data_IF_893797219294
#
_entry.id   IF_893797219294
#
_cell.length_a   1.000
_cell.length_b   1.000
_cell.length_c   1.000
_cell.angle_alpha   90.00
_cell.angle_beta   90.00
_cell.angle_gamma   90.00
#
_symmetry.space_group_name_H-M   'P 1'
#
loop_
_entity.id
_entity.type
_entity.pdbx_description
1 polymer ?
#
# COMPACT_ATOMS: atom_id res chain seq x y z
N UNK A 1 -14.87 42.08 3.32
CA UNK A 1 -14.02 41.21 3.02
C UNK A 1 -13.91 40.44 3.55
N UNK A 2 -14.76 39.31 2.65
CA UNK A 2 -15.39 38.00 3.05
C UNK A 2 -14.93 36.91 2.75
N UNK A 3 -13.74 36.89 1.96
CA UNK A 3 -13.51 35.78 0.95
C UNK A 3 -12.98 34.81 1.70
N UNK A 4 -12.10 34.89 2.26
CA UNK A 4 -10.77 34.26 2.93
C UNK A 4 -11.33 33.30 4.37
N UNK A 5 -12.61 33.61 4.77
CA UNK A 5 -13.11 32.42 6.14
C UNK A 5 -13.84 31.26 5.55
N UNK A 6 -14.51 31.52 4.40
CA UNK A 6 -15.10 30.81 3.68
C UNK A 6 -14.18 29.57 2.87
N UNK A 7 -12.72 30.28 2.29
CA UNK A 7 -12.03 29.31 1.76
C UNK A 7 -11.32 28.90 2.87
N UNK A 8 -11.15 29.26 4.14
CA UNK A 8 -10.80 28.38 4.76
C UNK A 8 -11.67 27.33 5.26
N UNK A 9 -12.64 27.35 5.22
CA UNK A 9 -13.95 26.34 5.99
C UNK A 9 -14.48 25.68 4.68
N UNK A 10 -14.05 25.63 3.46
CA UNK A 10 -14.55 24.90 2.66
C UNK A 10 -12.81 23.52 2.95
N UNK A 11 -11.83 24.19 2.91
CA UNK A 11 -10.37 23.66 2.90
C UNK A 11 -10.38 22.51 4.05
N UNK A 12 -10.99 23.15 5.53
CA UNK A 12 -11.37 22.64 6.87
C UNK A 12 -12.61 21.30 6.88
N UNK A 13 -13.75 21.65 6.12
CA UNK A 13 -14.76 21.04 6.16
C UNK A 13 -14.24 19.84 5.36
N UNK A 14 -13.53 19.62 4.18
CA UNK A 14 -13.04 18.02 3.32
C UNK A 14 -12.04 17.59 4.31
N UNK A 15 -11.42 18.11 5.76
CA UNK A 15 -10.21 17.59 6.48
C UNK A 15 -10.97 17.00 7.25
N UNK A 16 -12.55 17.09 7.93
CA UNK A 16 -13.25 17.00 9.22
C UNK A 16 -13.87 15.43 8.82
N UNK A 17 -13.82 14.55 7.95
CA UNK A 17 -14.01 13.21 7.96
C UNK A 17 -13.74 11.91 8.05
N UNK A 18 -12.64 12.32 8.63
CA UNK A 18 -11.24 11.11 8.62
C UNK A 18 -10.29 11.99 9.90
N UNK A 19 -11.24 11.51 11.15
CA UNK A 19 -10.30 12.00 12.35
C UNK A 19 -9.17 10.88 12.59
N UNK A 20 -7.83 10.76 11.77
CA UNK A 20 -6.35 10.67 12.20
C UNK A 20 -5.53 11.16 11.32
N UNK A 21 -4.61 12.06 12.36
CA UNK A 21 -3.36 12.64 11.65
C UNK A 21 -2.98 11.97 10.52
N UNK A 22 -2.33 12.12 9.43
CA UNK A 22 -0.68 11.90 9.04
C UNK A 22 -0.79 12.19 7.19
N UNK A 23 -0.32 12.71 7.06
CA UNK A 23 0.01 13.32 5.32
C UNK A 23 -1.30 13.47 4.06
N UNK A 24 -2.13 14.14 4.00
CA UNK A 24 -3.36 13.99 2.69
C UNK A 24 -1.71 13.96 1.72
N UNK A 25 -1.45 13.07 1.08
CA UNK A 25 -1.18 12.90 -0.49
C UNK A 25 -2.00 13.14 -0.87
N UNK A 26 -2.07 14.15 -1.83
CA UNK A 26 -3.25 14.94 -2.75
C UNK A 26 -3.94 13.55 -3.88
N UNK A 27 -4.78 13.86 -3.77
CA UNK A 27 -6.31 12.70 -4.17
C UNK A 27 -5.96 12.60 -5.59
N UNK A 28 -4.75 11.59 -5.48
CA UNK A 28 -4.87 10.55 -7.16
C UNK A 28 -5.89 10.18 -6.66
N UNK A 29 -6.71 9.55 -8.24
CA UNK A 29 -7.63 8.91 -8.38
C UNK A 29 -7.80 7.47 -8.06
N UNK A 30 -7.27 7.02 -6.91
CA UNK A 30 -7.13 6.03 -6.67
C UNK A 30 -8.06 5.55 -5.20
N UNK A 31 -8.69 4.60 -5.41
CA UNK A 31 -9.65 4.25 -4.14
C UNK A 31 -9.00 4.05 -3.07
N UNK A 32 -9.28 4.85 -1.63
CA UNK A 32 -8.27 4.93 -0.48
C UNK A 32 -8.95 3.82 0.13
N UNK A 33 -7.61 2.95 -0.45
CA UNK A 33 -6.97 1.74 0.54
C UNK A 33 -6.41 1.98 1.74
N UNK A 34 -7.00 0.79 2.78
CA UNK A 34 -6.16 0.80 4.11
C UNK A 34 -4.96 0.34 3.86
N UNK A 35 -3.53 1.26 4.20
CA UNK A 35 -2.37 0.81 3.95
C UNK A 35 -1.57 0.56 5.53
N UNK A 36 -2.00 1.05 6.62
CA UNK A 36 -1.14 1.06 8.12
C UNK A 36 -2.16 1.16 8.93
N UNK A 37 -2.20 0.25 9.48
CA UNK A 37 -2.62 -0.59 11.26
C UNK A 37 -1.99 -0.89 12.42
N UNK A 38 -0.80 -1.15 11.82
CA UNK A 38 0.33 -1.11 12.89
C UNK A 38 1.88 -0.61 12.46
N UNK A 39 2.61 -0.59 13.58
CA UNK A 39 3.71 0.25 13.77
C UNK A 39 4.84 -0.53 12.48
N UNK A 40 5.20 0.68 11.59
CA UNK A 40 5.64 -0.17 10.17
C UNK A 40 6.77 -0.43 10.56
N UNK A 41 7.53 -1.28 9.95
CA UNK A 41 8.91 -1.81 11.09
C UNK A 41 10.08 -1.01 9.94
N UNK A 42 10.92 -1.00 11.05
CA UNK A 42 12.36 -0.14 10.11
C UNK A 42 12.93 -1.04 8.82
N UNK A 43 12.93 -2.06 8.68
CA UNK A 43 13.60 -1.99 7.42
C UNK A 43 12.67 -1.43 6.07
N UNK A 44 11.51 -1.63 6.48
CA UNK A 44 10.60 -0.79 5.37
C UNK A 44 10.91 0.97 5.19
N UNK A 45 10.72 1.59 6.14
CA UNK A 45 10.80 2.92 6.02
C UNK A 45 12.39 3.44 5.90
N UNK A 46 13.41 2.08 5.75
CA UNK A 46 14.49 2.44 5.04
C UNK A 46 14.46 2.75 3.29
N UNK A 47 13.24 2.09 2.77
CA UNK A 47 12.96 1.90 1.60
C UNK A 47 12.96 2.92 0.65
N UNK A 48 13.52 3.47 0.58
CA UNK A 48 13.88 4.96 -0.59
C UNK A 48 13.85 3.98 -2.22
N UNK A 49 12.72 3.41 -2.32
CA UNK A 49 12.75 3.24 -4.05
C UNK A 49 11.36 3.75 -4.71
N UNK A 50 11.28 3.96 -5.77
CA UNK A 50 10.28 4.24 -6.70
C UNK A 50 10.01 3.12 -7.83
N UNK A 51 8.65 3.52 -7.60
CA UNK A 51 8.34 2.27 -8.23
C UNK A 51 7.96 2.73 -9.78
N UNK A 52 8.80 2.27 -10.96
CA UNK A 52 8.71 2.92 -12.24
C UNK A 52 7.98 2.51 -13.07
N UNK A 53 6.80 3.30 -13.42
CA UNK A 53 5.60 3.29 -13.70
C UNK A 53 5.80 4.98 -14.47
N UNK A 54 4.24 5.49 -15.59
CA UNK A 54 4.08 7.07 -15.61
C UNK A 54 4.14 7.68 -14.96
N UNK A 55 3.86 7.31 -13.64
CA UNK A 55 3.58 8.04 -12.22
C UNK A 55 4.75 8.21 -11.20
N UNK A 56 5.66 7.63 -11.49
CA UNK A 56 7.26 7.59 -10.77
C UNK A 56 7.00 7.83 -9.12
N UNK A 57 5.73 7.17 -8.46
CA UNK A 57 5.34 6.77 -6.94
C UNK A 57 6.35 6.12 -6.08
N UNK A 58 7.03 6.71 -5.43
CA UNK A 58 7.35 6.25 -3.95
C UNK A 58 7.23 4.67 -3.49
N UNK A 59 7.57 3.87 -2.71
CA UNK A 59 6.81 2.38 -2.08
C UNK A 59 6.69 3.38 -0.48
N UNK A 60 5.32 2.83 -0.74
CA UNK A 60 4.41 3.26 0.23
C UNK A 60 4.75 2.34 1.58
N UNK A 61 4.85 2.42 2.92
CA UNK A 61 4.81 1.02 3.36
C UNK A 61 3.43 0.69 4.10
N UNK A 62 3.20 -0.90 4.04
CA UNK A 62 1.98 -1.54 4.23
C UNK A 62 2.18 -2.23 5.89
N UNK A 63 1.54 -1.72 6.71
CA UNK A 63 1.35 -2.70 8.18
C UNK A 63 -0.01 -3.30 8.76
N UNK A 64 -0.95 -3.96 8.04
CA UNK A 64 -2.21 -4.55 8.26
C UNK A 64 -2.15 -5.26 9.42
N UNK A 65 -3.29 -5.48 10.35
CA UNK A 65 -3.10 -6.15 11.20
C UNK A 65 -3.92 -7.23 10.75
N UNK A 66 -3.54 -8.59 10.53
CA UNK A 66 -4.85 -9.48 9.73
C UNK A 66 -5.12 -11.00 10.86
N UNK A 67 -4.09 -11.21 12.04
CA UNK A 67 -4.00 -12.19 12.82
C UNK A 67 -3.37 -13.46 12.70
N UNK A 68 -3.24 -14.18 13.60
CA UNK A 68 -2.44 -15.53 13.27
C UNK A 68 -3.05 -16.78 12.30
N UNK A 69 -3.16 -15.86 11.58
CA UNK A 69 -3.37 -17.46 10.13
C UNK A 69 -2.65 -17.61 8.85
N UNK A 70 -2.19 -18.29 8.93
CA UNK A 70 -0.99 -19.06 8.14
C UNK A 70 -0.72 -18.33 6.37
N UNK A 71 -1.66 -17.69 6.33
CA UNK A 71 -1.72 -17.25 4.62
C UNK A 71 -2.71 -16.24 4.18
N UNK A 72 -2.30 -15.35 3.87
CA UNK A 72 -2.98 -13.99 2.72
C UNK A 72 -3.52 -14.79 1.63
N UNK A 73 -4.73 -14.89 1.61
CA UNK A 73 -5.56 -15.32 0.23
C UNK A 73 -6.27 -13.61 -0.56
N UNK A 74 -6.38 -13.70 -1.63
CA UNK A 74 -6.45 -12.52 -2.28
C UNK A 74 -7.48 -11.70 -1.86
N UNK A 75 -9.29 -12.43 -1.83
CA UNK A 75 -10.26 -12.15 -1.28
C UNK A 75 -9.85 -11.67 0.16
N UNK A 76 -9.30 -11.90 1.53
CA UNK A 76 -9.12 -12.08 2.49
C UNK A 76 -8.12 -10.68 2.51
N UNK A 77 -7.08 -10.62 1.37
CA UNK A 77 -6.28 -8.97 1.31
C UNK A 77 -7.52 -7.60 0.92
N UNK A 78 -8.08 -7.92 -0.25
CA UNK A 78 -9.12 -6.99 -0.32
C UNK A 78 -10.13 -6.89 0.94
N UNK A 79 -10.76 -7.45 1.61
CA UNK A 79 -11.35 -7.16 2.91
C UNK A 79 -10.15 -6.10 3.73
N UNK A 80 -9.42 -6.56 4.06
CA UNK A 80 -8.35 -6.08 4.56
C UNK A 80 -7.92 -4.29 4.26
N UNK A 81 -7.75 -4.56 2.75
CA UNK A 81 -7.74 -3.18 2.50
C UNK A 81 -9.09 -2.31 2.32
N UNK A 82 -9.78 -3.19 2.36
CA UNK A 82 -11.18 -2.04 2.25
C UNK A 82 -11.74 -2.19 0.73
N UNK A 83 -11.00 -2.94 0.08
CA UNK A 83 -11.36 -2.87 -1.49
C UNK A 83 -12.21 -3.76 -1.99
N UNK A 84 -13.35 -3.44 -2.80
CA UNK A 84 -14.44 -3.73 -3.96
C UNK A 84 -13.85 -4.52 -5.32
N UNK A 85 -12.45 -4.05 -5.78
CA UNK A 85 -12.19 -4.26 -7.40
C UNK A 85 -11.75 -5.44 -7.13
N UNK A 86 -10.92 -5.65 -8.39
CA UNK A 86 -10.47 -6.95 -8.85
C UNK A 86 -8.72 -6.88 -7.93
N UNK A 87 -8.51 -7.82 -7.68
CA UNK A 87 -7.09 -8.28 -6.54
C UNK A 87 -6.90 -9.82 -7.42
N UNK A 88 -5.75 -9.34 -8.28
CA UNK A 88 -5.46 -10.55 -8.37
C UNK A 88 -3.13 -10.71 -7.49
N UNK A 89 -3.42 -12.18 -7.09
CA UNK A 89 -2.37 -12.75 -7.04
C UNK A 89 -0.97 -12.98 -7.94
N UNK A 90 0.26 -11.87 -7.55
CA UNK A 90 1.04 -12.52 -9.43
C UNK A 90 2.60 -12.96 -8.03
N UNK A 91 3.46 -13.33 -8.76
CA UNK A 91 4.75 -14.12 -8.32
C UNK A 91 5.71 -12.83 -8.23
N UNK A 92 6.06 -12.96 -7.18
CA UNK A 92 7.16 -11.94 -6.89
C UNK A 92 8.27 -12.12 -8.26
N UNK A 93 8.63 -12.98 -9.34
CA UNK A 93 9.13 -13.51 -10.29
C UNK A 93 8.44 -12.87 -11.61
N UNK A 94 7.32 -12.63 -11.67
CA UNK A 94 6.69 -11.89 -12.34
C UNK A 94 6.69 -10.81 -12.54
N UNK A 95 6.50 -10.02 -10.98
CA UNK A 95 6.36 -8.72 -10.80
C UNK A 95 7.35 -8.53 -11.47
N UNK A 96 9.25 -8.98 -10.73
CA UNK A 96 9.75 -8.15 -10.64
C UNK A 96 10.83 -8.61 -11.49
N UNK A 97 10.54 -8.53 -13.12
CA UNK A 97 11.30 -9.42 -14.37
C UNK A 97 12.60 -9.02 -14.50
N UNK A 98 12.85 -7.81 -14.35
CA UNK A 98 14.38 -7.35 -14.21
C UNK A 98 14.78 -7.20 -12.87
N UNK A 99 14.44 -7.98 -12.29
CA UNK A 99 14.92 -7.80 -10.71
C UNK A 99 15.54 -6.18 -10.09
N UNK A 100 14.97 -5.04 -10.24
CA UNK A 100 15.24 -4.19 -10.12
C UNK A 100 14.69 -3.79 -8.65
N UNK A 101 13.81 -4.34 -8.17
CA UNK A 101 13.13 -4.03 -6.89
C UNK A 101 13.64 -5.35 -5.98
N UNK A 102 15.11 -5.83 -6.34
CA UNK A 102 15.43 -6.74 -4.97
C UNK A 102 15.35 -6.31 -3.55
N UNK A 103 15.81 -5.56 -3.92
CA UNK A 103 16.00 -4.82 -2.30
C UNK A 103 14.78 -4.42 -1.58
N UNK A 104 13.63 -3.90 -2.26
CA UNK A 104 12.66 -4.02 -1.77
C UNK A 104 11.98 -5.47 -1.37
N UNK A 105 11.85 -6.24 -1.66
CA UNK A 105 11.66 -8.10 -1.75
C UNK A 105 12.13 -8.24 -0.70
N UNK A 106 13.77 -7.84 -0.31
CA UNK A 106 14.56 -8.72 0.63
C UNK A 106 13.88 -7.65 2.02
N UNK A 107 13.79 -6.10 1.77
CA UNK A 107 13.10 -5.55 2.84
C UNK A 107 12.02 -5.60 3.79
N UNK A 108 10.83 -6.10 2.71
CA UNK A 108 9.29 -6.89 3.20
C UNK A 108 9.92 -8.32 3.86
N UNK A 109 10.41 -9.03 2.96
CA UNK A 109 11.23 -10.03 3.82
C UNK A 109 11.66 -10.14 5.22
N UNK A 110 12.77 -9.23 5.47
CA UNK A 110 13.23 -8.47 6.69
C UNK A 110 11.98 -8.33 7.64
N UNK A 111 11.22 -7.56 7.03
CA UNK A 111 9.77 -7.21 8.15
C UNK A 111 9.17 -8.19 8.36
N UNK A 112 9.01 -9.37 7.70
CA UNK A 112 8.26 -10.54 8.04
C UNK A 112 9.19 -11.52 8.65
N UNK A 113 10.14 -11.15 9.20
CA UNK A 113 11.03 -12.07 10.24
C UNK A 113 11.45 -13.16 9.05
N UNK A 114 11.34 -13.21 8.06
CA UNK A 114 11.53 -14.53 7.07
C UNK A 114 10.73 -16.00 7.30
N UNK A 115 9.52 -15.61 7.98
CA UNK A 115 8.83 -16.79 8.48
C UNK A 115 7.87 -16.97 7.14
N UNK A 116 7.03 -16.38 6.76
CA UNK A 116 6.53 -16.34 5.58
C UNK A 116 7.36 -15.61 3.97
N UNK A 117 6.65 -16.37 3.20
CA UNK A 117 6.91 -15.78 1.46
C UNK A 117 6.66 -14.63 1.45
N UNK A 118 7.27 -13.82 0.32
CA UNK A 118 6.88 -12.77 0.03
C UNK A 118 5.51 -12.66 -1.27
N UNK A 119 4.55 -12.60 -0.74
CA UNK A 119 3.58 -12.25 -1.73
C UNK A 119 3.04 -10.85 -2.34
N UNK A 120 2.42 -10.63 -3.43
CA UNK A 120 2.96 -9.78 -4.30
C UNK A 120 0.87 -9.40 -5.04
N UNK A 121 0.45 -8.36 -4.46
CA UNK A 121 -0.68 -8.09 -5.27
C UNK A 121 -1.32 -7.30 -5.89
N UNK A 122 -2.17 -7.38 -6.87
CA UNK A 122 -1.91 -6.23 -8.51
C UNK A 122 -3.70 -6.13 -7.62
N UNK A 123 -3.48 -4.96 -7.32
CA UNK A 123 -5.20 -4.43 -6.96
C UNK A 123 -5.73 -3.39 -8.32
N UNK A 124 -6.81 -3.67 -9.09
CA UNK A 124 -7.13 -2.74 -10.32
C UNK A 124 -8.09 -1.84 -9.45
N UNK A 125 -7.63 -0.35 -10.37
CA UNK A 125 -8.43 0.78 -9.71
C UNK A 125 -8.77 1.56 -10.93
N UNK A 126 -10.34 0.85 -11.31
CA UNK A 126 -10.78 1.57 -12.46
C UNK A 126 -10.04 0.88 -14.02
N UNK A 127 -9.77 1.79 -15.15
CA UNK A 127 -9.45 1.17 -16.08
C UNK A 127 -8.11 1.45 -16.53
N UNK A 128 -7.18 1.93 -15.71
CA UNK A 128 -5.82 2.27 -16.17
C UNK A 128 -5.01 2.85 -14.72
N UNK A 129 -5.35 2.54 -13.82
CA UNK A 129 -5.07 2.35 -12.58
C UNK A 129 -4.95 0.87 -11.81
N UNK A 130 -3.64 0.63 -10.80
CA UNK A 130 -3.26 -0.01 -10.56
C UNK A 130 -2.22 -0.25 -8.80
N UNK A 131 -2.84 -0.42 -8.00
CA UNK A 131 -1.75 -0.59 -7.11
C UNK A 131 -1.46 -2.02 -6.69
N UNK A 132 -0.06 -1.93 -6.68
CA UNK A 132 0.73 -3.21 -6.25
C UNK A 132 1.15 -3.49 -4.76
N UNK A 133 1.02 -4.62 -4.40
CA UNK A 133 0.96 -5.09 -2.59
C UNK A 133 2.24 -5.83 -2.65
N UNK A 134 3.08 -5.50 -2.59
CA UNK A 134 4.43 -6.49 -1.86
C UNK A 134 4.65 -6.72 -0.33
N UNK A 135 3.68 -8.05 -0.17
CA UNK A 135 3.56 -7.72 1.39
C UNK A 135 3.59 -9.26 1.75
N UNK A 136 4.32 -9.17 3.21
CA UNK A 136 4.41 -10.16 3.97
C UNK A 136 4.01 -11.07 5.24
N UNK A 137 4.01 -11.87 5.89
CA UNK A 137 3.07 -11.79 7.07
C UNK A 137 4.48 -11.98 8.19
N UNK A 138 4.34 -11.06 9.45
CA UNK A 138 5.41 -11.63 10.60
C UNK A 138 4.80 -12.33 11.42
N UNK A 139 5.42 -12.75 12.64
CA UNK A 139 5.18 -13.45 13.77
C UNK A 139 3.84 -13.10 14.63
N UNK A 140 3.84 -12.16 14.42
CA UNK A 140 2.52 -11.53 15.16
C UNK A 140 1.27 -11.27 14.30
N UNK A 141 1.47 -12.08 13.49
CA UNK A 141 0.03 -12.10 12.00
C UNK A 141 -0.41 -10.83 11.91
N UNK A 142 0.60 -9.98 11.44
CA UNK A 142 0.81 -8.63 10.99
C UNK A 142 0.86 -8.90 9.50
N UNK A 143 -0.07 -8.35 8.37
CA UNK A 143 0.77 -8.26 6.91
C UNK A 143 1.82 -7.08 7.06
N UNK A 144 2.90 -7.44 6.77
CA UNK A 144 3.91 -5.59 6.46
C UNK A 144 4.07 -6.14 5.24
N UNK A 145 4.87 -4.68 4.78
CA UNK A 145 5.24 -4.65 3.37
C UNK A 145 5.30 -3.19 2.51
N UNK A 146 5.25 -3.00 1.39
CA UNK A 146 5.13 -2.00 1.03
C UNK A 146 4.24 -1.66 0.08
N UNK A 147 3.32 -0.77 -0.34
CA UNK A 147 2.45 -0.39 -1.91
C UNK A 147 3.10 0.59 -3.04
N UNK A 148 2.85 0.12 -4.16
CA UNK A 148 2.94 1.00 -5.27
C UNK A 148 1.85 1.31 -6.43
N UNK A 149 2.14 2.40 -6.13
CA UNK A 149 0.82 2.57 -7.50
C UNK A 149 1.50 2.94 -8.88
N UNK A 150 0.78 2.52 -9.98
CA UNK A 150 0.99 2.81 -11.21
C UNK A 150 -0.77 2.82 -12.00
N UNK A 151 0.00 3.35 -13.00
CA UNK A 151 -0.64 3.84 -13.89
C UNK A 151 -0.23 3.23 -15.90
N UNK A 152 -0.96 2.36 -15.75
CA UNK A 152 -1.12 1.43 -16.90
C UNK A 152 -2.58 2.18 -18.11
N UNK A 153 -1.65 2.99 -19.11
CA UNK A 153 -2.19 3.51 -20.18
C UNK A 153 -1.71 2.52 -21.07
#
# INVERSE_FOLDING_TARGET
MSSDQEYANFLEKANQDTGSSSNEVKSSGFAQTKAVDSAVPAPLKDVDAFYQSDTDEPFEPVALKYGKKDSISQDKFADLINHSGEVEEISVKDWNVKNVYAEVVEAVKKAGSGKADVQVFRVAHGSTRCEYYIVTLNDEGVVVGVKAKAVES
#
